data_IF_813085184604
#
_entry.id   IF_813085184604
#
_cell.length_a   1.000
_cell.length_b   1.000
_cell.length_c   1.000
_cell.angle_alpha   90.00
_cell.angle_beta   90.00
_cell.angle_gamma   90.00
#
_symmetry.space_group_name_H-M   'P 1'
#
loop_
_entity.id
_entity.type
_entity.pdbx_description
1 polymer ?
#
# COMPACT_ATOMS: atom_id res chain seq x y z
N UNK A 1 -7.90 -14.43 3.30
CA UNK A 1 -8.64 -13.45 4.37
C UNK A 1 -7.42 -13.56 5.21
N UNK A 2 -6.82 -15.06 5.97
CA UNK A 2 -4.89 -15.26 6.41
C UNK A 2 -4.45 -14.08 6.10
N UNK A 3 -3.37 -14.51 5.00
CA UNK A 3 -2.38 -13.25 4.75
C UNK A 3 -3.03 -12.06 4.61
N UNK A 4 -3.44 -11.63 4.28
CA UNK A 4 -4.40 -9.80 4.42
C UNK A 4 -4.46 -9.96 5.48
N UNK A 5 -4.76 -10.55 7.16
CA UNK A 5 -4.59 -9.71 8.25
C UNK A 5 -3.25 -9.87 8.67
N UNK A 6 -2.57 -10.69 8.37
CA UNK A 6 -1.27 -10.47 8.51
C UNK A 6 -0.61 -9.57 8.01
N UNK A 7 -0.46 -9.15 6.76
CA UNK A 7 -0.48 -8.24 5.77
C UNK A 7 -0.58 -6.57 6.88
N UNK A 8 -1.78 -6.31 6.97
CA UNK A 8 -2.36 -5.41 7.63
C UNK A 8 -2.67 -5.18 9.21
N UNK A 9 -1.79 -6.08 9.76
CA UNK A 9 -1.42 -6.11 11.32
C UNK A 9 0.20 -5.88 11.64
N UNK A 10 0.87 -6.25 10.09
CA UNK A 10 2.29 -6.08 10.47
C UNK A 10 2.96 -4.53 9.63
N UNK A 11 1.79 -3.89 9.15
CA UNK A 11 1.51 -2.53 8.16
C UNK A 11 1.32 -2.02 8.48
N UNK A 12 0.82 -1.65 9.34
CA UNK A 12 -0.28 -0.48 10.27
C UNK A 12 0.56 1.03 10.12
N UNK A 13 2.19 1.34 10.14
CA UNK A 13 2.33 2.56 10.00
C UNK A 13 2.90 3.40 8.79
N UNK A 14 1.82 2.25 7.38
CA UNK A 14 1.94 2.96 6.20
C UNK A 14 0.38 3.09 6.08
N UNK A 15 -0.18 3.88 4.88
CA UNK A 15 -1.07 3.84 4.02
C UNK A 15 -0.80 3.07 2.94
N UNK A 16 -1.55 2.04 2.67
CA UNK A 16 -1.49 1.17 1.20
C UNK A 16 -2.18 1.23 0.38
N UNK A 17 -4.00 1.48 1.01
CA UNK A 17 -5.22 1.43 0.08
C UNK A 17 -6.48 1.46 1.17
N UNK A 18 -7.86 1.89 0.69
CA UNK A 18 -8.65 1.85 1.38
C UNK A 18 -8.86 0.50 1.86
N UNK A 19 -8.83 -0.06 3.29
CA UNK A 19 -9.15 -1.03 3.48
C UNK A 19 -10.50 -1.73 3.45
N UNK A 20 -11.72 -1.14 4.03
CA UNK A 20 -12.72 -1.78 4.04
C UNK A 20 -13.08 -2.24 2.30
N UNK A 21 -12.66 -1.18 1.53
CA UNK A 21 -12.94 -1.46 0.00
C UNK A 21 -12.07 -2.13 -0.25
N UNK A 22 -10.59 -2.60 0.25
CA UNK A 22 -10.26 -3.56 -0.64
C UNK A 22 -10.76 -4.77 -0.03
N UNK A 23 -11.04 -4.95 0.94
CA UNK A 23 -11.59 -6.22 1.72
C UNK A 23 -12.84 -6.27 0.46
N UNK A 24 -13.58 -5.78 0.77
CA UNK A 24 -14.97 -5.66 0.00
C UNK A 24 -14.74 -6.12 -1.09
N UNK A 25 -13.82 -5.75 -2.09
CA UNK A 25 -13.18 -5.93 -3.29
C UNK A 25 -13.26 -7.65 -3.56
N UNK A 26 -12.15 -7.88 -2.40
CA UNK A 26 -11.57 -9.09 -1.93
C UNK A 26 -13.40 -10.33 -2.06
N UNK A 27 -14.08 -9.76 -1.44
CA UNK A 27 -15.18 -10.76 -1.25
C UNK A 27 -16.07 -10.53 -2.35
N UNK A 28 -15.91 -9.08 -3.31
CA UNK A 28 -16.64 -10.01 -4.46
C UNK A 28 -16.46 -10.45 -5.60
N UNK A 29 -14.65 -10.47 -5.91
CA UNK A 29 -13.76 -11.13 -6.52
C UNK A 29 -14.19 -12.92 -6.30
N UNK A 30 -13.86 -13.18 -5.26
CA UNK A 30 -14.77 -14.34 -4.42
C UNK A 30 -16.19 -15.01 -4.77
N UNK A 31 -16.77 -14.21 -4.61
CA UNK A 31 -18.24 -14.13 -5.20
C UNK A 31 -18.74 -14.11 -6.46
N UNK A 32 -18.47 -13.87 -6.86
CA UNK A 32 -18.49 -13.36 -8.64
C UNK A 32 -17.54 -12.90 -9.80
N UNK A 33 -16.39 -13.80 -9.96
CA UNK A 33 -15.49 -14.11 -9.95
C UNK A 33 -15.08 -13.51 -11.57
N UNK A 34 -16.25 -13.20 -12.44
CA UNK A 34 -16.40 -12.59 -13.63
C UNK A 34 -16.44 -11.02 -13.56
N UNK A 35 -16.70 -10.11 -12.47
CA UNK A 35 -17.23 -8.98 -12.24
C UNK A 35 -15.86 -8.26 -12.25
N UNK A 36 -14.32 -8.65 -12.09
CA UNK A 36 -13.22 -8.22 -12.25
C UNK A 36 -12.03 -9.14 -13.05
N UNK A 37 -12.82 -9.80 -13.81
CA UNK A 37 -11.71 -10.89 -14.65
C UNK A 37 -10.65 -10.33 -15.69
N UNK A 38 -11.18 -9.12 -16.10
CA UNK A 38 -9.96 -8.21 -16.87
C UNK A 38 -9.09 -6.78 -15.99
N UNK A 39 -9.64 -7.21 -14.66
CA UNK A 39 -8.61 -5.82 -14.21
C UNK A 39 -7.37 -6.29 -13.44
N UNK A 40 -6.48 -6.22 -14.69
CA UNK A 40 -5.17 -6.31 -13.75
C UNK A 40 -4.80 -5.81 -12.89
N UNK A 41 -5.01 -4.42 -12.85
CA UNK A 41 -4.30 -3.43 -12.06
C UNK A 41 -4.71 -4.09 -10.49
N UNK A 42 -6.51 -4.61 -10.29
CA UNK A 42 -6.85 -5.37 -8.86
C UNK A 42 -5.80 -6.43 -8.67
N UNK A 43 -6.02 -7.59 -9.50
CA UNK A 43 -4.76 -8.52 -9.11
C UNK A 43 -3.85 -8.36 -8.62
N UNK A 44 -2.85 -7.37 -9.53
CA UNK A 44 -1.74 -6.87 -9.26
C UNK A 44 -1.38 -6.31 -7.84
N UNK A 45 -2.81 -6.01 -7.52
CA UNK A 45 -2.42 -5.23 -5.96
C UNK A 45 -2.49 -6.45 -4.89
N UNK A 46 -3.60 -7.49 -5.44
CA UNK A 46 -4.47 -8.37 -4.71
C UNK A 46 -2.86 -9.21 -4.73
N UNK A 47 -2.24 -9.61 -5.51
CA UNK A 47 -0.68 -10.46 -5.39
C UNK A 47 0.27 -10.01 -4.65
N UNK A 48 0.51 -8.47 -4.50
CA UNK A 48 1.61 -7.86 -3.90
C UNK A 48 1.01 -8.25 -2.17
N UNK A 49 -0.27 -7.81 -2.16
CA UNK A 49 -0.68 -7.77 -0.80
C UNK A 49 -0.60 -9.15 -0.35
N UNK A 50 -0.93 -9.99 -1.06
CA UNK A 50 -0.74 -11.79 -0.20
C UNK A 50 0.47 -12.14 -0.13
N UNK A 51 1.11 -11.52 -1.42
CA UNK A 51 2.95 -11.86 -1.53
C UNK A 51 3.76 -11.52 -0.02
N UNK A 52 3.14 -10.52 0.23
CA UNK A 52 3.70 -9.61 1.37
C UNK A 52 3.53 -10.69 2.47
N UNK A 53 2.28 -10.57 2.98
CA UNK A 53 1.28 -11.57 3.82
C UNK A 53 2.43 -12.82 3.68
N UNK A 54 2.73 -13.55 2.93
CA UNK A 54 3.09 -15.11 3.15
C UNK A 54 4.80 -14.59 2.88
N UNK A 55 5.28 -13.28 2.82
CA UNK A 55 6.71 -13.40 2.85
C UNK A 55 6.47 -12.90 4.52
N UNK A 56 5.88 -12.33 5.13
CA UNK A 56 5.92 -12.47 6.88
C UNK A 56 5.79 -13.47 7.45
N UNK A 57 4.58 -14.27 6.96
CA UNK A 57 4.33 -15.65 7.69
C UNK A 57 5.48 -16.21 7.76
N UNK A 58 6.79 -16.04 7.01
CA UNK A 58 7.51 -16.89 6.85
C UNK A 58 9.18 -16.78 7.56
N UNK A 59 8.65 -15.18 8.29
CA UNK A 59 9.51 -14.82 9.18
C UNK A 59 9.62 -15.70 10.47
N UNK A 60 10.54 -16.36 10.90
CA UNK A 60 10.81 -17.25 12.37
C UNK A 60 10.23 -16.34 13.25
N UNK A 61 9.13 -16.76 13.99
CA UNK A 61 8.28 -15.96 14.90
C UNK A 61 9.40 -16.43 16.41
N UNK A 62 10.24 -15.55 16.91
CA UNK A 62 11.02 -16.09 17.84
C UNK A 62 10.30 -16.42 19.13
N UNK A 63 10.60 -17.58 18.75
CA UNK A 63 10.06 -19.06 20.34
C UNK A 63 8.83 -19.02 20.80
N UNK A 64 8.64 -20.11 20.35
CA UNK A 64 8.04 -21.02 21.07
C UNK A 64 8.69 -22.95 20.92
N UNK A 65 9.63 -23.25 21.82
CA UNK A 65 9.89 -24.63 21.62
C UNK A 65 8.38 -25.17 22.20
N UNK A 66 8.24 -26.22 21.64
CA UNK A 66 7.63 -27.67 21.42
C UNK A 66 7.17 -28.44 20.29
N UNK A 67 7.95 -29.47 20.63
CA UNK A 67 7.83 -30.94 20.07
C UNK A 67 7.46 -31.06 18.60
N UNK A 68 8.46 -31.71 17.68
CA UNK A 68 8.92 -32.47 16.72
C UNK A 68 7.55 -33.39 16.71
N UNK A 69 5.97 -33.93 16.19
CA UNK A 69 5.34 -35.05 15.49
C UNK A 69 6.11 -35.23 14.44
N UNK A 70 6.12 -36.45 14.41
CA UNK A 70 6.73 -37.34 13.06
C UNK A 70 5.68 -37.17 12.20
N UNK A 71 4.82 -36.90 12.15
CA UNK A 71 3.07 -36.92 11.55
C UNK A 71 2.62 -35.42 10.70
N UNK A 72 3.07 -34.50 11.11
CA UNK A 72 2.74 -33.17 10.30
C UNK A 72 3.57 -33.40 9.20
N UNK A 73 2.32 -34.89 8.18
CA UNK A 73 3.00 -33.90 6.47
C UNK A 73 2.55 -32.73 6.00
N UNK A 74 3.43 -31.83 6.59
CA UNK A 74 3.90 -30.71 5.36
C UNK A 74 3.27 -31.06 3.95
N UNK A 75 2.50 -31.15 3.39
CA UNK A 75 2.09 -31.04 2.02
C UNK A 75 2.39 -29.31 1.93
N UNK A 76 3.62 -28.55 2.12
CA UNK A 76 4.16 -27.13 1.44
C UNK A 76 3.84 -27.74 0.63
N UNK A 77 2.56 -27.29 -0.35
CA UNK A 77 2.38 -26.58 -1.63
C UNK A 77 3.78 -25.65 -1.79
N UNK A 78 4.20 -25.68 -3.00
CA UNK A 78 5.39 -24.92 -3.04
C UNK A 78 4.67 -23.01 -2.88
N UNK A 79 5.27 -22.77 -2.24
CA UNK A 79 4.92 -20.90 -2.26
C UNK A 79 4.43 -20.55 -3.44
N UNK A 80 3.33 -19.84 -3.73
CA UNK A 80 2.87 -19.72 -5.02
C UNK A 80 3.64 -18.22 -5.35
N UNK A 81 4.67 -18.39 -6.42
CA UNK A 81 5.13 -17.08 -6.97
C UNK A 81 3.91 -15.85 -7.40
N UNK A 82 3.66 -15.76 -6.29
CA UNK A 82 2.31 -14.20 -5.85
C UNK A 82 3.06 -12.98 -6.72
N UNK A 83 4.61 -12.86 -6.15
CA UNK A 83 5.07 -11.44 -6.92
C UNK A 83 5.89 -11.38 -8.43
N UNK A 84 6.10 -12.76 -8.67
CA UNK A 84 6.23 -12.87 -9.92
C UNK A 84 4.79 -12.55 -10.75
N UNK A 85 3.67 -12.66 -10.16
CA UNK A 85 2.34 -12.89 -10.88
C UNK A 85 2.06 -11.22 -10.85
N UNK A 86 2.37 -10.39 -9.98
CA UNK A 86 2.26 -9.54 -9.76
C UNK A 86 3.18 -8.74 -10.76
N UNK A 87 4.25 -9.27 -10.70
CA UNK A 87 4.90 -8.05 -11.49
C UNK A 87 4.58 -8.60 -13.27
N UNK A 88 4.30 -9.35 -13.86
CA UNK A 88 3.48 -9.81 -14.81
C UNK A 88 2.44 -9.03 -15.10
N UNK A 89 1.43 -8.89 -14.11
CA UNK A 89 0.12 -8.23 -14.03
C UNK A 89 0.46 -6.52 -13.84
N UNK A 90 1.63 -5.98 -13.73
CA UNK A 90 2.23 -4.70 -13.61
C UNK A 90 1.99 -4.11 -15.32
N UNK A 91 1.17 -2.85 -15.51
CA UNK A 91 0.50 -2.20 -16.50
C UNK A 91 0.82 -0.29 -15.86
N UNK A 92 1.74 -0.01 -16.42
CA UNK A 92 1.54 1.10 -16.36
C UNK A 92 0.50 2.01 -17.45
N UNK A 93 -1.02 2.48 -17.12
CA UNK A 93 -1.54 3.29 -18.08
C UNK A 93 -1.11 4.68 -18.00
N UNK A 94 -1.49 5.26 -19.63
CA UNK A 94 -1.42 6.33 -19.83
C UNK A 94 -2.73 7.23 -18.91
N UNK A 95 -3.57 6.40 -18.42
CA UNK A 95 -4.33 7.18 -17.68
C UNK A 95 -3.94 7.04 -15.94
N UNK A 96 -3.53 7.86 -15.09
CA UNK A 96 -2.62 7.69 -13.72
C UNK A 96 -4.42 7.66 -13.09
N UNK A 97 -3.68 6.63 -12.22
CA UNK A 97 -5.19 6.70 -10.87
C UNK A 97 -4.25 6.33 -9.32
N UNK A 98 -4.85 6.69 -8.60
CA UNK A 98 -4.50 6.29 -6.89
C UNK A 98 -4.11 4.88 -6.76
N UNK A 99 -4.75 3.89 -7.42
CA UNK A 99 -4.57 2.73 -7.38
C UNK A 99 -3.05 2.25 -8.21
N UNK A 100 -2.61 3.10 -9.20
CA UNK A 100 -1.03 2.72 -10.03
C UNK A 100 -0.26 3.06 -9.25
N UNK A 101 -0.78 4.15 -7.89
CA UNK A 101 0.65 4.67 -6.40
C UNK A 101 0.54 3.93 -5.44
N UNK A 102 -0.72 3.20 -5.27
CA UNK A 102 -1.03 2.51 -4.24
C UNK A 102 0.32 1.17 -4.62
N UNK A 103 0.00 0.60 -6.10
CA UNK A 103 0.18 -0.30 -6.33
C UNK A 103 2.08 -0.61 -6.43
N UNK A 104 2.48 0.73 -6.91
CA UNK A 104 4.01 0.88 -6.57
C UNK A 104 4.66 1.26 -5.65
N UNK A 105 3.57 1.62 -4.46
CA UNK A 105 4.49 1.78 -3.32
C UNK A 105 4.38 0.07 -2.75
N UNK A 106 3.43 -0.55 -2.85
CA UNK A 106 3.32 -1.91 -2.46
C UNK A 106 4.42 -2.90 -3.36
N UNK A 107 4.95 -2.39 -4.51
CA UNK A 107 6.56 -3.22 -4.95
C UNK A 107 7.51 -2.64 -4.71
N UNK A 108 7.68 -1.75 -4.45
CA UNK A 108 8.68 -0.51 -3.34
C UNK A 108 9.22 -1.35 -1.71
N UNK A 109 8.12 -1.30 -1.50
CA UNK A 109 7.90 -2.06 0.02
C UNK A 109 8.59 -3.54 -0.25
N UNK A 110 7.69 -4.16 -1.04
CA UNK A 110 7.77 -6.03 -0.77
C UNK A 110 9.32 -6.07 -1.61
N UNK A 111 9.87 -5.22 -2.17
CA UNK A 111 11.35 -5.11 -2.70
C UNK A 111 12.19 -4.97 -1.51
N UNK A 112 12.08 -3.72 -0.85
CA UNK A 112 12.93 -3.15 0.66
C UNK A 112 12.73 -4.35 1.57
N UNK A 113 11.75 -5.30 1.65
CA UNK A 113 11.02 -5.98 2.58
C UNK A 113 12.12 -7.81 2.45
N UNK A 114 12.42 -8.05 1.15
CA UNK A 114 12.74 -8.94 0.69
C UNK A 114 14.30 -9.04 0.34
N UNK A 115 15.16 -7.74 0.71
CA UNK A 115 15.98 -7.40 0.55
C UNK A 115 16.70 -7.49 -1.16
N UNK A 116 15.94 -6.50 -1.93
CA UNK A 116 16.04 -6.17 -2.98
C UNK A 116 16.44 -4.78 -3.67
N UNK A 117 17.08 -4.50 -2.86
CA UNK A 117 17.63 -2.87 -2.58
C UNK A 117 17.64 -1.77 -3.81
N UNK A 118 17.98 -2.51 -5.26
CA UNK A 118 18.02 -1.47 -6.42
C UNK A 118 16.88 -1.87 -7.24
N UNK A 119 15.62 -2.70 -7.04
CA UNK A 119 14.43 -2.69 -7.39
C UNK A 119 13.10 -1.85 -6.50
N UNK A 120 13.58 -1.88 -5.34
CA UNK A 120 13.44 -0.93 -3.94
C UNK A 120 13.18 0.16 -4.40
N UNK A 121 14.29 0.97 -5.00
CA UNK A 121 14.99 2.27 -5.26
C UNK A 121 14.31 2.30 -6.76
N UNK A 122 13.90 1.74 -7.88
CA UNK A 122 13.66 1.63 -8.86
C UNK A 122 11.70 2.49 -8.57
N UNK A 123 11.74 1.73 -8.12
CA UNK A 123 9.86 1.63 -7.53
C UNK A 123 9.33 2.91 -6.54
N UNK A 124 10.21 3.01 -5.97
CA UNK A 124 10.09 4.11 -5.28
C UNK A 124 10.07 5.60 -5.59
N UNK A 125 11.13 5.76 -6.76
CA UNK A 125 11.31 6.55 -7.33
C UNK A 125 10.23 6.74 -8.30
N UNK A 126 9.33 5.58 -9.08
CA UNK A 126 8.55 5.68 -10.01
C UNK A 126 7.36 5.92 -9.15
N UNK A 127 6.99 5.76 -8.31
CA UNK A 127 5.83 6.02 -7.30
C UNK A 127 6.03 7.69 -6.35
N UNK A 128 7.36 8.09 -6.14
CA UNK A 128 7.34 9.32 -6.35
C UNK A 128 6.89 10.57 -7.51
N UNK A 129 7.19 10.19 -8.64
CA UNK A 129 6.71 10.53 -10.11
C UNK A 129 5.65 10.45 -10.42
N UNK A 130 4.89 9.17 -9.90
CA UNK A 130 3.17 8.93 -10.28
C UNK A 130 3.06 10.21 -8.71
N UNK A 131 2.91 10.38 -8.01
CA UNK A 131 2.33 11.13 -6.83
C UNK A 131 2.96 12.60 -7.56
N UNK A 132 3.94 13.23 -7.72
CA UNK A 132 3.50 14.41 -8.60
C UNK A 132 2.93 14.20 -10.28
N UNK A 133 2.92 13.71 -10.73
CA UNK A 133 1.70 12.87 -11.87
C UNK A 133 0.41 13.71 -11.76
N UNK A 134 -0.19 13.00 -10.34
CA UNK A 134 -1.58 13.29 -9.52
C UNK A 134 -1.28 14.27 -8.60
N UNK A 135 -0.43 15.19 -8.71
CA UNK A 135 -0.13 16.41 -7.93
C UNK A 135 0.00 16.40 -6.71
N UNK A 136 -0.01 15.13 -5.80
CA UNK A 136 0.01 15.25 -4.40
C UNK A 136 0.73 16.04 -3.75
N UNK A 137 1.77 16.68 -4.39
CA UNK A 137 2.78 17.47 -4.13
C UNK A 137 2.15 18.79 -3.37
N UNK A 138 0.87 19.39 -4.03
CA UNK A 138 0.27 20.54 -4.34
C UNK A 138 -0.48 20.93 -3.16
N UNK A 139 -0.41 21.78 -2.46
CA UNK A 139 -1.98 21.98 -1.01
C UNK A 139 -3.24 22.04 -1.86
N UNK A 140 -3.08 22.44 -3.55
CA UNK A 140 -4.27 23.20 -4.14
C UNK A 140 -5.44 21.81 -4.74
N UNK A 141 -4.64 20.45 -4.47
CA UNK A 141 -5.28 19.35 -4.81
C UNK A 141 -6.19 18.34 -3.71
N UNK A 142 -5.93 18.88 -2.67
CA UNK A 142 -6.46 18.78 -1.38
C UNK A 142 -7.58 19.53 -1.03
N UNK A 143 -8.09 20.76 -1.59
CA UNK A 143 -8.92 21.37 -1.83
C UNK A 143 -10.67 21.02 -2.14
N UNK A 144 -11.68 20.86 -2.03
CA UNK A 144 -12.60 20.13 -2.66
C UNK A 144 -13.24 20.62 -3.67
N UNK A 145 -13.10 20.46 -4.79
CA UNK A 145 -13.55 20.83 -6.36
C UNK A 145 -15.42 21.06 -5.73
N UNK A 146 -15.92 22.23 -5.75
CA UNK A 146 -16.66 22.86 -5.83
C UNK A 146 -17.77 21.95 -6.87
N UNK A 147 -17.64 21.74 -7.86
CA UNK A 147 -18.22 21.00 -9.21
C UNK A 147 -18.06 19.39 -9.13
N UNK A 148 -19.79 19.25 -8.32
CA UNK A 148 -20.49 18.03 -9.35
C UNK A 148 -19.67 16.43 -9.94
N UNK A 149 -20.17 15.24 -8.91
CA UNK A 149 -21.25 14.71 -9.26
C UNK A 149 -21.85 13.42 -7.72
N UNK A 150 -23.20 13.03 -7.91
CA UNK A 150 -23.22 12.63 -7.30
C UNK A 150 -22.61 11.09 -7.27
N UNK A 151 -22.10 10.77 -7.18
CA UNK A 151 -21.34 9.17 -6.75
C UNK A 151 -20.85 8.86 -5.27
N UNK A 152 -21.28 8.78 -4.57
CA UNK A 152 -21.16 7.78 -3.43
C UNK A 152 -19.62 7.82 -2.57
N UNK A 153 -18.91 9.32 -2.57
CA UNK A 153 -17.56 9.16 -1.60
C UNK A 153 -17.67 10.62 -1.07
N UNK A 154 -17.17 10.43 -0.04
CA UNK A 154 -17.28 11.42 1.37
C UNK A 154 -16.22 12.05 0.75
N UNK A 155 -15.94 13.05 0.41
CA UNK A 155 -14.73 14.12 -0.38
C UNK A 155 -13.56 14.12 0.83
N UNK A 156 -14.11 14.13 2.17
CA UNK A 156 -12.83 13.53 3.38
C UNK A 156 -12.47 12.66 3.09
N UNK A 157 -12.79 11.55 2.84
CA UNK A 157 -12.26 9.82 2.36
C UNK A 157 -11.08 9.96 1.30
N UNK A 158 -11.68 11.00 0.50
CA UNK A 158 -10.39 11.11 -1.18
C UNK A 158 -8.91 11.48 -0.81
N UNK A 159 -9.56 12.93 0.23
CA UNK A 159 -8.74 13.68 1.01
C UNK A 159 -7.60 13.15 1.33
N UNK A 160 -7.95 12.52 2.97
CA UNK A 160 -7.01 11.91 3.59
C UNK A 160 -6.40 10.56 2.83
N UNK A 161 -6.88 9.91 1.90
CA UNK A 161 -6.35 8.91 0.83
C UNK A 161 -5.36 9.19 0.35
N UNK A 162 -5.32 10.26 -0.11
CA UNK A 162 -4.19 11.03 -1.22
C UNK A 162 -3.46 11.60 -0.47
N UNK A 163 -3.29 12.70 0.38
CA UNK A 163 -2.50 12.66 1.60
C UNK A 163 -1.61 11.90 2.46
N UNK A 164 -2.28 10.77 2.97
CA UNK A 164 -1.75 9.44 3.53
C UNK A 164 -0.97 8.96 2.38
N UNK A 165 -0.98 8.61 1.28
CA UNK A 165 -0.75 7.97 0.52
C UNK A 165 0.75 8.66 0.07
N UNK A 166 0.50 10.19 -0.28
CA UNK A 166 1.39 10.91 -0.55
C UNK A 166 2.43 10.65 0.72
N UNK A 167 1.92 10.65 1.82
CA UNK A 167 3.15 10.65 2.92
C UNK A 167 3.98 9.76 2.97
N UNK A 168 3.02 8.46 2.83
CA UNK A 168 3.62 6.98 3.04
C UNK A 168 4.83 6.99 1.76
N UNK A 169 4.40 7.85 0.72
CA UNK A 169 5.58 7.50 -0.37
C UNK A 169 6.84 8.40 -0.06
N UNK A 170 6.32 9.22 0.31
CA UNK A 170 7.42 10.66 1.13
C UNK A 170 8.68 9.54 2.10
N UNK A 171 7.76 9.20 3.19
CA UNK A 171 8.84 7.97 4.44
C UNK A 171 8.96 7.08 3.48
N UNK A 172 8.58 6.06 2.30
CA UNK A 172 9.40 5.14 2.00
C UNK A 172 10.73 6.02 1.10
N UNK A 173 10.50 6.73 0.23
CA UNK A 173 11.79 7.25 -0.55
C UNK A 173 13.00 7.64 0.62
N UNK A 174 12.92 8.23 2.09
CA UNK A 174 13.64 8.95 2.98
C UNK A 174 13.97 7.50 3.65
N UNK A 175 13.48 6.26 3.92
CA UNK A 175 14.17 5.33 4.35
C UNK A 175 15.16 4.83 3.60
N UNK A 176 14.65 4.46 2.28
CA UNK A 176 15.00 3.66 1.12
C UNK A 176 16.48 4.48 0.92
N UNK A 177 16.40 5.55 0.67
CA UNK A 177 17.48 6.63 0.54
C UNK A 177 18.55 6.34 1.72
N UNK A 178 18.26 6.50 3.14
CA UNK A 178 19.13 6.66 4.28
C UNK A 178 20.11 5.02 4.25
N UNK A 179 19.13 3.78 4.57
CA UNK A 179 19.73 2.69 4.11
C UNK A 179 20.79 2.56 3.30
N UNK A 180 20.96 2.92 1.64
CA UNK A 180 21.46 2.72 0.07
C UNK A 180 22.51 4.29 0.83
N UNK A 181 23.01 5.13 1.81
CA UNK A 181 23.54 6.26 1.41
C UNK A 181 23.06 7.10 0.49
N UNK A 182 21.82 7.31 -0.01
CA UNK A 182 21.21 8.26 -1.05
C UNK A 182 20.96 9.45 -0.63
N UNK A 183 20.84 10.32 -1.41
CA UNK A 183 20.08 11.34 -1.20
C UNK A 183 18.26 10.90 -1.73
N UNK A 184 17.26 11.29 -1.25
CA UNK A 184 16.17 10.99 -1.19
C UNK A 184 16.07 11.80 -2.42
N UNK A 185 14.71 11.41 -2.83
CA UNK A 185 14.10 12.27 -4.21
C UNK A 185 13.23 13.15 -4.41
N UNK A 186 13.01 12.88 -3.02
CA UNK A 186 12.28 14.27 -2.70
C UNK A 186 12.52 14.88 -0.82
N UNK A 187 13.84 15.72 -1.19
CA UNK A 187 14.59 15.95 0.13
C UNK A 187 14.24 17.11 0.65
N UNK A 188 12.41 17.62 0.37
CA UNK A 188 11.85 18.72 1.43
C UNK A 188 10.56 19.15 1.30
N UNK A 189 9.90 18.00 1.87
CA UNK A 189 8.18 18.76 1.90
C UNK A 189 8.40 20.29 2.04
N UNK A 190 7.30 20.79 1.45
CA UNK A 190 6.72 21.80 0.63
C UNK A 190 6.22 21.93 2.53
N UNK A 191 6.70 23.28 3.30
CA UNK A 191 6.49 23.55 4.58
C UNK A 191 4.29 23.81 4.70
N UNK A 192 4.11 24.03 3.19
CA UNK A 192 2.63 24.55 3.00
C UNK A 192 1.67 22.70 2.91
N UNK A 193 2.34 21.79 3.18
CA UNK A 193 1.29 20.54 2.66
C UNK A 193 0.68 20.05 3.89
N UNK A 194 0.16 20.04 4.06
CA UNK A 194 -0.72 19.80 5.19
C UNK A 194 -0.44 18.03 6.13
N UNK A 195 -0.50 17.66 6.97
CA UNK A 195 -0.10 16.58 7.35
C UNK A 195 -1.52 16.05 7.14
N UNK A 196 -1.52 14.41 7.43
CA UNK A 196 -2.80 13.61 7.23
C UNK A 196 -3.54 14.24 8.33
N UNK A 197 -5.07 13.98 8.80
CA UNK A 197 -6.14 14.37 9.75
C UNK A 197 -6.65 12.99 9.66
N UNK A 198 -7.68 12.96 11.04
CA UNK A 198 -9.10 12.21 11.05
C UNK A 198 -10.25 12.72 11.16
N UNK A 199 -10.00 14.30 11.09
CA UNK A 199 -11.00 15.65 11.44
C UNK A 199 -11.84 15.60 10.17
N UNK A 200 -13.45 15.54 10.22
CA UNK A 200 -14.26 15.45 9.18
C UNK A 200 -14.30 14.14 8.76
N UNK A 201 -13.67 13.04 9.34
CA UNK A 201 -14.41 11.66 8.58
C UNK A 201 -15.57 11.07 10.00
N UNK A 202 -16.18 10.71 9.26
CA UNK A 202 -17.57 9.68 10.32
C UNK A 202 -17.00 8.56 10.58
N UNK A 203 -17.61 7.81 11.56
CA UNK A 203 -16.62 6.44 12.25
C UNK A 203 -16.69 5.58 11.40
N UNK A 204 -17.36 5.61 10.23
CA UNK A 204 -17.99 4.45 9.41
C UNK A 204 -16.49 4.49 8.41
N UNK A 205 -16.04 6.10 7.91
CA UNK A 205 -14.92 6.53 7.02
C UNK A 205 -13.77 6.19 7.86
N UNK A 206 -13.83 6.49 9.03
CA UNK A 206 -12.43 6.13 9.65
C UNK A 206 -12.25 5.06 10.04
N UNK A 207 -12.88 3.74 9.47
CA UNK A 207 -12.32 2.07 9.01
C UNK A 207 -11.88 1.89 8.05
N UNK A 208 -11.71 3.08 7.06
CA UNK A 208 -11.30 2.62 5.88
C UNK A 208 -9.65 3.04 5.91
N UNK A 209 -8.78 3.23 7.22
CA UNK A 209 -7.74 3.86 7.34
C UNK A 209 -6.99 3.03 8.63
N UNK A 210 -5.86 3.03 8.75
CA UNK A 210 -4.65 2.38 10.12
C UNK A 210 -5.06 3.23 10.76
N UNK A 211 -4.30 3.11 12.02
CA UNK A 211 -3.83 3.75 12.95
C UNK A 211 -2.84 5.29 12.28
N UNK A 212 -3.30 6.78 12.53
CA UNK A 212 -2.73 7.80 12.10
C UNK A 212 -1.09 8.07 12.73
N UNK A 213 -1.35 7.58 14.26
CA UNK A 213 -0.15 7.62 15.08
C UNK A 213 0.78 7.28 14.91
N UNK A 214 0.28 6.46 14.14
CA UNK A 214 2.34 5.28 13.80
C UNK A 214 2.75 6.31 12.07
N UNK A 215 1.96 6.83 10.83
CA UNK A 215 2.07 7.15 10.21
C UNK A 215 3.14 8.61 10.68
N UNK A 216 2.10 9.45 11.59
CA UNK A 216 2.84 10.60 11.70
C UNK A 216 3.79 10.43 12.49
N UNK A 217 4.58 9.09 12.83
CA UNK A 217 5.72 9.34 13.74
C UNK A 217 6.43 8.71 12.89
N UNK A 218 6.61 7.96 12.06
CA UNK A 218 6.83 8.14 10.49
C UNK A 218 7.42 9.22 9.71
N UNK A 219 6.65 10.25 9.58
CA UNK A 219 6.57 11.42 9.25
C UNK A 219 7.70 12.45 9.70
N UNK A 220 7.92 12.18 11.18
CA UNK A 220 8.43 12.91 12.21
C UNK A 220 9.88 12.17 12.10
N UNK A 221 9.95 11.16 12.15
CA UNK A 221 11.72 10.42 12.00
C UNK A 221 12.54 11.43 10.79
#
# INVERSE_FOLDING_TARGET
MHLLRIFEGANSEYHWFLRQRFRDRIRQTYSQPTSHADDRNWFCQLSLVLALGQALEKEPKQESEETNDPWDSNQSSAPLDLFGQAVSLLIISETLTLEDLETSNLMAYYCHFTNRPKAAVIYISQSIALARLLQLDRPETYQPMISERQDSKSPYITKEHMLRLWWTTVCLDKTLASELDLSPVYSSPSLELSLPSSEGLSSEDEEEFSDLKLLLAEIQS
#
